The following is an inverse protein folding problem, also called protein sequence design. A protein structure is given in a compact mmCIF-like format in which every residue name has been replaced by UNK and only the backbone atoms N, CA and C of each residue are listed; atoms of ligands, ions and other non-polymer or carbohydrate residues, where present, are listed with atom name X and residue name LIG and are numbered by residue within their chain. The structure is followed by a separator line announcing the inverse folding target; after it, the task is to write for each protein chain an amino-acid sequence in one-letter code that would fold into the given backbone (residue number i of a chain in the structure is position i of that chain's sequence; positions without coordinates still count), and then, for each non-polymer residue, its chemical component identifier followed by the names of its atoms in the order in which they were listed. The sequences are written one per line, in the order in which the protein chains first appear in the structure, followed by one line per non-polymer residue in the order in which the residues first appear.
data_IF_605808654955
#
_entry.id   IF_605808654955
#
_cell.length_a   1.000
_cell.length_b   1.000
_cell.length_c   1.000
_cell.angle_alpha   90.00
_cell.angle_beta   90.00
_cell.angle_gamma   90.00
#
_symmetry.space_group_name_H-M   'P 1'
#
loop_
_entity.id
_entity.type
_entity.pdbx_description
1 polymer ?
#
# COMPACT_ATOMS: atom_id res chain seq x y z
N UNK A 1 10.97 -17.17 9.25
CA UNK A 1 11.56 -15.78 9.96
C UNK A 1 10.72 -15.56 10.39
N UNK A 2 10.71 -13.98 10.89
CA UNK A 2 9.93 -13.12 11.51
C UNK A 2 9.15 -11.78 10.60
N UNK A 3 8.37 -11.10 11.00
CA UNK A 3 8.35 -10.04 10.00
C UNK A 3 9.33 -9.37 9.53
N UNK A 4 9.44 -8.86 8.69
CA UNK A 4 10.23 -7.95 8.01
C UNK A 4 10.43 -6.44 9.63
N UNK A 5 10.71 -5.75 10.48
CA UNK A 5 10.84 -4.74 10.95
C UNK A 5 10.64 -3.50 9.80
N UNK A 6 11.47 -3.70 9.13
CA UNK A 6 11.81 -2.29 8.08
C UNK A 6 10.09 -2.01 7.53
N UNK A 7 9.03 -2.50 7.61
CA UNK A 7 7.60 -2.41 7.20
C UNK A 7 7.43 -1.98 8.81
N UNK A 8 7.07 -0.50 8.91
CA UNK A 8 6.25 0.27 10.34
C UNK A 8 4.45 -0.51 10.33
N UNK A 9 4.18 -0.72 9.00
CA UNK A 9 2.72 -1.06 9.02
C UNK A 9 2.51 -1.01 7.64
N UNK A 10 1.33 -2.24 7.23
CA UNK A 10 0.97 -2.94 5.86
C UNK A 10 2.35 -3.40 5.33
N UNK A 11 1.94 -4.16 4.31
CA UNK A 11 3.12 -5.01 3.04
C UNK A 11 3.58 -5.58 3.73
N UNK A 12 3.87 -5.90 5.33
CA UNK A 12 4.62 -6.77 6.34
C UNK A 12 4.54 -8.44 6.02
N UNK A 13 2.59 -8.51 6.42
CA UNK A 13 2.22 -9.40 5.74
C UNK A 13 1.72 -10.53 4.72
N UNK A 14 2.24 -9.16 3.83
CA UNK A 14 2.59 -9.83 2.50
C UNK A 14 3.63 -9.94 1.88
N UNK A 15 4.86 -9.29 2.52
CA UNK A 15 5.81 -9.59 2.80
C UNK A 15 6.62 -10.74 2.85
N UNK A 16 6.31 -11.51 4.16
CA UNK A 16 6.47 -12.52 4.64
C UNK A 16 5.51 -13.61 4.30
N UNK A 17 4.59 -13.35 3.39
CA UNK A 17 3.88 -14.59 2.82
C UNK A 17 5.00 -15.06 1.69
N UNK A 18 5.46 -13.63 0.80
CA UNK A 18 5.93 -14.04 -0.40
C UNK A 18 7.32 -14.64 0.26
N UNK A 19 8.04 -14.24 0.75
CA UNK A 19 9.32 -15.00 1.48
C UNK A 19 9.06 -16.34 2.37
N UNK A 20 8.14 -16.80 2.52
CA UNK A 20 7.58 -18.26 3.02
C UNK A 20 7.25 -18.89 1.26
N UNK A 21 6.48 -18.46 0.82
CA UNK A 21 6.55 -19.05 -0.61
C UNK A 21 8.00 -19.13 -1.44
N UNK A 22 8.59 -18.59 -1.54
CA UNK A 22 9.95 -18.22 -1.95
C UNK A 22 11.03 -19.31 -1.16
N UNK A 23 10.34 -19.86 0.16
CA UNK A 23 11.48 -20.79 0.83
C UNK A 23 10.79 -22.23 0.32
N UNK A 24 9.67 -22.07 -0.18
CA UNK A 24 9.10 -23.29 -0.43
C UNK A 24 7.92 -24.12 0.72
N UNK A 25 7.64 -22.74 1.06
CA UNK A 25 6.50 -23.14 1.80
C UNK A 25 4.99 -22.57 1.25
N UNK A 26 4.26 -23.57 1.45
CA UNK A 26 2.82 -23.62 0.76
C UNK A 26 1.93 -22.83 2.23
N UNK A 27 1.17 -21.47 1.71
CA UNK A 27 0.09 -20.67 1.73
C UNK A 27 -1.13 -21.08 2.05
N UNK A 28 -2.07 -21.70 2.98
CA UNK A 28 -2.77 -22.49 2.59
C UNK A 28 -4.15 -21.44 3.94
N UNK A 29 -4.88 -21.67 3.43
CA UNK A 29 -6.52 -20.91 3.91
C UNK A 29 -7.16 -21.70 5.13
N UNK A 30 -7.05 -21.84 6.31
CA UNK A 30 -7.84 -22.57 7.23
C UNK A 30 -9.14 -22.10 7.30
N UNK A 31 -10.23 -22.63 7.13
CA UNK A 31 -11.70 -22.06 7.57
C UNK A 31 -11.87 -22.26 8.75
N UNK A 32 -10.70 -23.24 9.58
CA UNK A 32 -11.07 -23.35 10.84
C UNK A 32 -10.42 -22.90 12.16
N UNK A 33 -9.59 -21.80 11.16
CA UNK A 33 -9.06 -20.71 12.50
C UNK A 33 -9.52 -19.60 12.65
N UNK A 34 -9.97 -19.45 13.54
CA UNK A 34 -10.69 -17.95 13.95
C UNK A 34 -10.30 -17.15 14.80
N UNK A 35 -9.99 -16.07 14.26
CA UNK A 35 -9.38 -14.90 14.74
C UNK A 35 -10.29 -13.78 14.85
N UNK A 36 -10.46 -13.00 16.14
CA UNK A 36 -11.04 -11.56 16.26
C UNK A 36 -10.39 -10.11 16.02
N UNK A 37 -10.55 -9.51 14.85
CA UNK A 37 -9.62 -8.49 14.72
C UNK A 37 -10.38 -7.39 14.73
N UNK A 38 -10.17 -6.56 15.36
CA UNK A 38 -10.98 -5.42 16.29
C UNK A 38 -10.32 -4.02 15.25
N UNK A 39 -11.27 -4.10 13.83
CA UNK A 39 -10.66 -3.32 13.00
C UNK A 39 -10.96 -1.81 13.38
N UNK A 40 -9.60 -1.16 12.73
CA UNK A 40 -8.93 0.35 13.23
C UNK A 40 -8.42 0.75 14.63
N UNK A 41 -8.18 -0.27 14.77
CA UNK A 41 -7.37 0.03 16.32
C UNK A 41 -5.76 0.39 16.17
N UNK A 42 -5.67 -0.34 15.14
CA UNK A 42 -3.89 0.44 15.07
C UNK A 42 -3.52 0.95 13.65
N UNK A 43 -4.41 1.56 12.95
CA UNK A 43 -4.59 2.39 11.74
C UNK A 43 -5.42 3.13 11.24
N UNK A 44 -5.54 4.30 11.29
CA UNK A 44 -6.66 5.31 10.68
C UNK A 44 -6.80 5.35 9.08
N UNK A 45 -5.94 4.62 8.26
CA UNK A 45 -6.25 3.98 6.70
C UNK A 45 -7.38 3.98 6.06
N UNK A 46 -8.04 2.52 6.78
CA UNK A 46 -9.83 2.12 6.37
C UNK A 46 -10.33 3.57 6.20
N UNK A 47 -10.35 4.02 7.86
CA UNK A 47 -11.47 5.12 8.29
C UNK A 47 -10.84 6.06 7.28
N UNK A 48 -9.72 6.68 6.73
CA UNK A 48 -9.35 8.22 5.66
C UNK A 48 -9.60 7.62 4.46
N UNK A 49 -9.04 6.32 4.02
CA UNK A 49 -9.64 5.66 2.67
C UNK A 49 -11.29 5.87 2.40
N UNK A 50 -12.45 5.25 3.58
CA UNK A 50 -13.26 5.47 3.57
C UNK A 50 -13.60 7.24 3.19
N UNK A 51 -13.53 7.90 3.57
CA UNK A 51 -13.53 9.37 3.20
C UNK A 51 -12.80 10.20 2.25
N UNK A 52 -11.95 9.39 1.53
CA UNK A 52 -11.18 9.99 0.81
C UNK A 52 -9.81 10.90 1.56
N UNK A 53 -10.15 10.97 2.31
CA UNK A 53 -9.01 11.76 2.84
C UNK A 53 -7.40 11.00 2.46
N UNK A 54 -6.42 11.97 3.25
CA UNK A 54 -4.54 11.49 2.51
C UNK A 54 -4.53 10.51 3.63
N UNK A 55 -3.88 9.60 2.87
CA UNK A 55 -3.31 8.33 3.59
C UNK A 55 -2.11 8.76 4.48
N UNK A 56 -1.97 7.97 5.52
CA UNK A 56 -0.63 8.09 6.56
C UNK A 56 0.85 7.93 5.70
N UNK A 57 2.11 8.59 5.53
CA UNK A 57 2.96 8.32 4.96
C UNK A 57 3.75 7.01 4.78
N UNK A 58 3.71 6.12 5.80
CA UNK A 58 4.12 4.79 6.01
C UNK A 58 3.78 4.22 5.45
N UNK A 59 1.83 4.36 5.18
CA UNK A 59 1.52 3.15 3.81
C UNK A 59 2.34 3.45 2.76
N UNK A 60 2.86 4.39 2.28
CA UNK A 60 2.95 4.60 0.78
C UNK A 60 5.06 3.98 1.07
N UNK A 61 5.34 4.40 2.33
CA UNK A 61 6.66 4.09 2.67
C UNK A 61 6.96 2.28 2.32
N UNK A 62 5.98 1.66 3.02
CA UNK A 62 5.82 0.61 2.84
C UNK A 62 5.43 0.02 1.71
N UNK A 63 4.56 0.38 0.80
CA UNK A 63 4.57 0.16 -0.48
C UNK A 63 5.40 0.49 -1.73
N UNK A 64 6.01 1.33 -1.39
CA UNK A 64 7.41 1.48 -2.34
C UNK A 64 8.52 0.64 -1.68
N UNK A 65 8.70 0.89 -0.53
CA UNK A 65 9.98 -0.49 -0.12
C UNK A 65 8.99 -2.33 -0.89
N UNK A 66 7.88 -2.50 -0.62
CA UNK A 66 7.35 -3.87 -1.14
C UNK A 66 7.38 -3.86 -2.96
N UNK A 67 7.08 -2.92 -3.72
CA UNK A 67 7.21 -2.46 -5.03
C UNK A 67 8.66 -2.88 -5.45
N UNK A 68 9.58 -2.43 -4.91
CA UNK A 68 11.08 -2.24 -4.89
C UNK A 68 12.22 -3.48 -4.77
N UNK A 69 11.80 -4.14 -3.54
CA UNK A 69 11.86 -5.63 -2.87
C UNK A 69 11.68 -6.63 -3.96
N UNK A 70 10.63 -6.73 -4.72
CA UNK A 70 10.11 -7.62 -5.52
C UNK A 70 10.11 -7.71 -6.50
N UNK A 71 10.21 -6.29 -7.22
CA UNK A 71 10.38 -5.72 -8.82
C UNK A 71 10.86 -4.95 -9.31
N UNK A 72 11.95 -4.48 -8.51
CA UNK A 72 12.74 -3.34 -8.30
C UNK A 72 12.43 -2.27 -9.05
N UNK A 73 13.20 -1.16 -9.10
CA UNK A 73 12.73 0.44 -9.71
C UNK A 73 11.65 0.36 -10.73
N UNK A 74 12.17 -0.61 -11.46
CA UNK A 74 11.30 -0.96 -12.98
C UNK A 74 9.66 -0.87 -12.69
N UNK A 75 9.64 -1.90 -11.73
CA UNK A 75 8.18 -2.52 -11.14
C UNK A 75 7.97 -1.40 -10.62
N UNK A 76 8.63 -0.64 -9.58
CA UNK A 76 8.08 0.41 -8.93
C UNK A 76 7.70 1.91 -9.91
N UNK A 77 8.29 2.27 -10.74
CA UNK A 77 7.86 2.83 -11.95
C UNK A 77 6.57 2.34 -12.54
N UNK A 78 6.88 1.38 -13.31
CA UNK A 78 5.78 0.56 -13.83
C UNK A 78 4.51 0.65 -13.17
N UNK A 79 4.36 0.57 -11.30
CA UNK A 79 3.15 0.25 -11.06
C UNK A 79 2.40 1.83 -10.29
N UNK A 80 3.58 2.93 -10.33
CA UNK A 80 3.37 4.13 -10.46
C UNK A 80 2.49 4.90 -11.61
N UNK A 81 2.53 4.43 -12.64
CA UNK A 81 2.54 4.84 -14.10
C UNK A 81 1.40 4.72 -14.33
N UNK A 82 0.43 3.10 -13.96
CA UNK A 82 -0.13 2.35 -13.96
C UNK A 82 -1.20 2.58 -13.25
N UNK A 83 -1.11 3.57 -11.91
CA UNK A 83 -2.24 3.90 -11.16
C UNK A 83 -1.81 5.21 -12.13
N UNK A 84 -1.63 6.49 -12.10
CA UNK A 84 -1.85 7.68 -12.97
C UNK A 84 -2.22 7.24 -14.21
N UNK A 85 -2.59 6.18 -15.13
CA UNK A 85 -3.11 5.39 -16.13
C UNK A 85 -4.09 5.66 -15.59
N UNK A 86 -4.61 4.80 -14.37
CA UNK A 86 -6.20 4.76 -14.09
C UNK A 86 -6.63 5.78 -13.65
N UNK A 87 -5.93 6.64 -12.63
CA UNK A 87 -6.18 8.14 -11.99
C UNK A 87 -6.82 9.03 -13.83
N UNK A 88 -6.44 9.01 -14.53
CA UNK A 88 -6.53 9.47 -15.29
C UNK A 88 -8.09 9.02 -16.37
N UNK A 89 -8.05 7.93 -16.69
CA UNK A 89 -9.03 7.41 -16.53
C UNK A 89 -10.31 7.53 -16.00
N UNK A 90 -10.57 7.34 -14.57
CA UNK A 90 -11.41 8.12 -13.64
C UNK A 90 -11.27 9.72 -13.89
N UNK A 91 -10.17 9.80 -13.87
CA UNK A 91 -10.89 11.82 -14.25
C UNK A 91 -11.50 11.55 -15.50
N UNK A 92 -11.33 11.34 -16.59
CA UNK A 92 -12.12 11.24 -18.19
C UNK A 92 -13.73 10.94 -17.60
N UNK A 93 -13.71 9.15 -17.44
CA UNK A 93 -15.19 8.99 -16.40
C UNK A 93 -15.75 10.10 -16.20
N UNK A 94 -15.32 10.96 -14.95
CA UNK A 94 -16.32 11.85 -14.41
C UNK A 94 -16.63 13.03 -15.17
N UNK A 95 -16.14 12.95 -16.85
CA UNK A 95 -16.36 14.51 -17.55
C UNK A 95 -17.72 13.77 -17.93
N UNK A 96 -17.89 12.50 -18.46
CA UNK A 96 -19.03 11.69 -19.43
C UNK A 96 -20.18 11.31 -18.37
N UNK A 97 -19.60 11.39 -16.97
CA UNK A 97 -20.87 10.91 -16.06
C UNK A 97 -20.17 11.62 -14.85
N UNK A 98 -21.97 12.78 -14.55
CA UNK A 98 -21.63 13.48 -13.20
C UNK A 98 -21.67 12.53 -11.88
N UNK A 99 -22.31 11.38 -12.11
CA UNK A 99 -22.47 10.56 -11.00
C UNK A 99 -21.40 9.38 -10.47
N UNK A 100 -20.49 9.67 -11.05
CA UNK A 100 -18.85 8.77 -10.70
C UNK A 100 -18.27 9.48 -9.93
N UNK A 101 -18.37 8.26 -9.03
CA UNK A 101 -17.11 9.01 -7.75
C UNK A 101 -15.92 7.99 -7.90
N UNK A 102 -15.27 8.78 -8.03
CA UNK A 102 -13.47 7.87 -7.99
C UNK A 102 -13.31 7.68 -6.54
N UNK A 103 -12.27 6.35 -6.09
CA UNK A 103 -11.95 6.05 -4.63
C UNK A 103 -10.63 6.67 -4.69
N UNK A 104 -10.04 7.68 -5.00
CA UNK A 104 -8.39 8.24 -4.68
C UNK A 104 -8.77 8.93 -3.75
N UNK A 105 -8.30 8.72 -2.39
CA UNK A 105 -7.48 9.55 -1.95
C UNK A 105 -7.12 10.63 -2.03
N UNK A 106 -7.24 11.53 -1.30
CA UNK A 106 -6.41 13.09 -1.20
C UNK A 106 -4.73 13.19 -1.68
N UNK A 107 -4.37 13.76 -2.20
CA UNK A 107 -2.52 13.57 -2.26
C UNK A 107 -2.12 12.85 -3.14
N UNK A 108 -3.31 11.06 -3.21
CA UNK A 108 -2.87 10.23 -3.67
C UNK A 108 -1.77 10.06 -4.84
N UNK A 109 -2.02 11.10 -5.65
CA UNK A 109 -1.12 10.94 -6.71
C UNK A 109 0.35 11.38 -6.44
N UNK A 110 0.42 12.27 -5.35
CA UNK A 110 1.78 12.93 -5.47
C UNK A 110 2.39 11.45 -4.51
N UNK A 111 1.56 11.05 -3.76
CA UNK A 111 2.18 10.38 -2.21
C UNK A 111 2.09 9.42 -2.96
N UNK A 112 2.24 8.32 -4.07
CA UNK A 112 2.54 7.54 -4.46
C UNK A 112 4.23 7.44 -4.69
N UNK A 113 4.75 8.59 -4.44
CA UNK A 113 5.92 8.54 -5.03
C UNK A 113 7.03 8.90 -4.05
N UNK A 114 5.91 8.76 -2.61
CA UNK A 114 7.16 9.02 -1.34
C UNK A 114 8.11 7.85 -1.76
N UNK A 115 9.32 8.32 -0.70
CA UNK A 115 10.72 7.69 -1.28
C UNK A 115 10.75 6.86 -2.33
N UNK A 116 10.39 7.15 -3.38
CA UNK A 116 10.95 6.62 -5.02
C UNK A 116 12.22 6.69 -5.03
N UNK A 117 13.26 8.04 -4.83
CA UNK A 117 14.11 7.64 -5.17
C UNK A 117 15.54 6.79 -4.30
N UNK A 118 14.59 6.87 -2.83
CA UNK A 118 15.55 5.61 -1.79
C UNK A 118 14.36 4.88 -1.08
N UNK A 119 13.95 4.01 -2.49
CA UNK A 119 12.93 3.35 -1.70
C UNK A 119 13.50 2.22 -0.62
N UNK A 120 14.68 2.01 -0.10
CA UNK A 120 15.12 1.30 1.22
C UNK A 120 15.45 2.24 2.13
N UNK A 121 14.53 3.60 2.22
CA UNK A 121 14.86 4.61 3.37
C UNK A 121 14.26 3.84 4.82
N UNK A 122 14.91 4.20 5.46
CA UNK A 122 14.16 3.49 6.97
C UNK A 122 12.76 4.77 7.08
N UNK A 123 11.28 3.94 7.30
CA UNK A 123 10.21 4.44 7.70
C UNK A 123 10.41 5.87 8.69
N UNK A 124 9.59 6.86 9.00
CA UNK A 124 9.27 7.47 9.68
C UNK A 124 8.00 7.00 10.55
N UNK A 125 8.72 7.06 11.58
CA UNK A 125 7.92 7.03 12.78
C UNK A 125 6.17 8.11 12.75
N UNK A 126 5.08 7.98 12.97
CA UNK A 126 4.18 8.59 12.63
C UNK A 126 4.22 9.74 13.68
N UNK A 127 4.99 9.46 14.70
CA UNK A 127 5.15 10.69 15.86
C UNK A 127 6.35 11.72 15.41
N UNK A 128 6.49 11.95 14.33
CA UNK A 128 7.92 12.09 13.99
C UNK A 128 7.17 13.23 12.65
N UNK A 129 6.21 13.19 12.14
CA UNK A 129 5.59 14.00 10.96
C UNK A 129 4.45 14.98 11.48
#
# INVERSE_FOLDING_TARGET
GLLDEEFFMYFEDVDYCQRAQRAGWNIIHNPNARVVHLRGGSSPVKSQAAKKKRLPRYFYESRTRYYNNYFGRSGLLAANLFWHLGWLIARVRKLFNSNYQSNICESQWRDIWTNFSNPTAAYIHPDNY
#
